data_IF_507878720261
#
_entry.id   IF_507878720261
#
_cell.length_a   1.000
_cell.length_b   1.000
_cell.length_c   1.000
_cell.angle_alpha   90.00
_cell.angle_beta   90.00
_cell.angle_gamma   90.00
#
_symmetry.space_group_name_H-M   'P 1'
#
loop_
_entity.id
_entity.type
_entity.pdbx_description
1 polymer ?
#
# COMPACT_ATOMS: atom_id res chain seq x y z
N UNK A 1 35.80 35.64 52.69
CA UNK A 1 33.78 35.15 53.10
C UNK A 1 33.67 35.10 51.60
N UNK A 2 32.40 34.55 51.32
CA UNK A 2 32.05 32.92 51.82
C UNK A 2 30.76 32.74 51.88
N UNK A 3 30.07 31.93 51.01
CA UNK A 3 29.13 31.48 51.41
C UNK A 3 27.36 31.87 50.72
N UNK A 4 26.30 31.23 50.62
CA UNK A 4 25.94 30.20 50.30
C UNK A 4 24.92 30.21 49.13
N UNK A 5 24.40 28.26 48.66
CA UNK A 5 23.92 27.54 49.00
C UNK A 5 22.03 27.44 49.13
N UNK A 6 21.84 26.46 48.51
CA UNK A 6 20.83 26.29 48.11
C UNK A 6 19.36 26.68 46.87
N UNK A 7 18.46 25.61 46.30
CA UNK A 7 17.93 25.00 46.49
C UNK A 7 16.40 25.15 47.04
N UNK A 8 15.06 23.91 46.77
CA UNK A 8 15.34 22.86 46.05
C UNK A 8 14.03 23.76 44.67
N UNK A 9 13.21 22.95 44.26
CA UNK A 9 12.25 21.78 44.36
C UNK A 9 11.51 21.07 43.37
N UNK A 10 10.48 20.05 43.52
CA UNK A 10 9.87 19.56 42.76
C UNK A 10 8.24 20.16 42.48
N UNK A 11 7.51 19.80 41.52
CA UNK A 11 5.73 19.39 41.21
C UNK A 11 5.46 18.99 40.07
N UNK A 12 5.27 18.17 39.52
CA UNK A 12 4.07 16.90 39.47
C UNK A 12 3.55 17.46 38.32
N UNK A 13 2.50 16.72 37.09
CA UNK A 13 1.77 16.67 36.27
C UNK A 13 0.24 17.13 36.77
N UNK A 14 -0.60 17.53 36.19
CA UNK A 14 -1.41 16.95 35.73
C UNK A 14 -1.64 16.22 34.22
N UNK A 15 -2.85 15.43 34.12
CA UNK A 15 -3.07 15.03 32.83
C UNK A 15 -4.32 15.37 31.86
N UNK A 16 -4.14 15.51 30.53
CA UNK A 16 -5.34 15.86 29.88
C UNK A 16 -5.01 15.06 28.57
N UNK A 17 -5.30 14.22 27.66
CA UNK A 17 -6.54 13.76 27.70
C UNK A 17 -7.27 14.04 25.95
N UNK A 18 -6.63 13.66 25.32
CA UNK A 18 -6.98 14.25 23.33
C UNK A 18 -7.56 12.90 22.95
N UNK A 19 -8.87 12.17 22.74
CA UNK A 19 -9.28 11.14 22.23
C UNK A 19 -9.02 10.91 20.44
N UNK A 20 -8.10 10.95 20.36
CA UNK A 20 -7.37 10.74 18.66
C UNK A 20 -8.28 8.89 18.39
N UNK A 21 -9.52 8.73 18.42
CA UNK A 21 -10.49 8.00 17.42
C UNK A 21 -9.97 7.34 16.15
N UNK A 22 -8.91 6.66 16.50
CA UNK A 22 -7.93 5.96 15.25
C UNK A 22 -8.84 5.24 14.68
N UNK A 23 -9.54 5.41 13.43
CA UNK A 23 -9.86 4.14 12.59
C UNK A 23 -8.81 3.10 11.86
N UNK A 24 -9.37 2.33 13.14
CA UNK A 24 -8.39 0.72 12.86
C UNK A 24 -9.01 0.42 11.26
N UNK A 25 -8.41 0.56 10.43
CA UNK A 25 -8.66 -0.72 9.45
C UNK A 25 -7.60 -1.65 10.11
N UNK A 26 -8.59 -3.10 10.18
CA UNK A 26 -8.62 -4.41 10.93
C UNK A 26 -7.41 -4.75 10.58
N UNK A 27 -6.65 -4.85 11.57
CA UNK A 27 -4.55 -5.72 11.52
C UNK A 27 -5.29 -6.75 10.80
N UNK A 28 -4.11 -7.30 10.06
CA UNK A 28 -4.32 -9.32 9.53
C UNK A 28 -4.37 -10.66 9.96
N UNK A 29 -3.65 -9.43 11.84
CA UNK A 29 -4.02 -10.52 12.89
C UNK A 29 -5.37 -10.39 13.97
N UNK A 30 -6.44 -8.84 13.39
CA UNK A 30 -8.06 -8.97 14.14
C UNK A 30 -8.59 -9.50 13.03
N UNK A 31 -8.48 -9.90 11.67
CA UNK A 31 -8.90 -10.42 10.30
C UNK A 31 -9.11 -11.90 10.61
N UNK A 32 -7.80 -12.52 10.82
CA UNK A 32 -7.48 -13.79 11.63
C UNK A 32 -8.28 -14.23 12.90
N UNK A 33 -8.41 -13.60 13.91
CA UNK A 33 -9.38 -13.49 15.07
C UNK A 33 -10.39 -13.46 14.94
N UNK A 34 -11.23 -12.67 13.69
CA UNK A 34 -12.36 -12.52 13.44
C UNK A 34 -13.46 -14.06 12.95
N UNK A 35 -12.13 -14.69 11.79
CA UNK A 35 -12.35 -15.86 10.97
C UNK A 35 -12.26 -16.75 11.92
N UNK A 36 -11.50 -17.27 12.96
CA UNK A 36 -11.76 -17.89 14.35
C UNK A 36 -12.53 -17.98 15.15
N UNK A 37 -13.46 -16.74 15.23
CA UNK A 37 -14.52 -16.18 15.90
C UNK A 37 -15.52 -17.07 15.86
N UNK A 38 -15.94 -16.98 14.47
CA UNK A 38 -17.11 -17.46 13.47
C UNK A 38 -16.92 -18.57 13.40
N UNK A 39 -15.87 -19.29 12.83
CA UNK A 39 -15.97 -20.62 12.55
C UNK A 39 -15.97 -21.58 14.15
N UNK A 40 -16.13 -20.55 15.40
CA UNK A 40 -16.14 -21.27 16.99
C UNK A 40 -17.90 -21.01 16.96
N UNK A 41 -18.54 -20.10 16.18
CA UNK A 41 -19.91 -19.64 16.44
C UNK A 41 -21.05 -20.89 15.95
N UNK A 42 -20.20 -21.33 14.77
CA UNK A 42 -20.70 -22.76 13.91
C UNK A 42 -21.34 -24.00 14.51
N UNK A 43 -19.94 -24.51 16.09
CA UNK A 43 -20.04 -25.74 16.27
C UNK A 43 -20.41 -24.99 18.09
N UNK A 44 -21.86 -24.90 18.29
CA UNK A 44 -22.10 -24.57 20.12
C UNK A 44 -23.61 -25.06 20.49
N UNK A 45 -24.10 -25.91 19.63
CA UNK A 45 -25.15 -27.07 20.30
C UNK A 45 -25.41 -28.00 19.56
N UNK A 46 -25.53 -28.96 20.13
CA UNK A 46 -26.30 -29.54 21.53
C UNK A 46 -25.24 -30.42 22.82
N UNK A 47 -25.26 -30.18 23.53
CA UNK A 47 -24.51 -30.59 24.72
C UNK A 47 -25.32 -31.58 25.81
N UNK A 48 -25.67 -32.84 26.00
CA UNK A 48 -26.35 -33.47 26.78
C UNK A 48 -25.62 -35.05 26.33
N UNK A 49 -24.95 -35.68 26.76
CA UNK A 49 -25.32 -36.30 28.34
C UNK A 49 -23.68 -37.07 28.83
N UNK A 50 -23.60 -37.34 29.64
CA UNK A 50 -22.20 -37.76 29.95
C UNK A 50 -21.56 -39.07 29.85
N UNK A 51 -20.50 -39.39 29.18
CA UNK A 51 -19.26 -40.16 29.97
C UNK A 51 -17.94 -39.71 30.12
N UNK A 52 -16.93 -40.38 30.89
CA UNK A 52 -15.75 -40.20 30.96
C UNK A 52 -14.73 -41.17 30.72
N UNK A 53 -13.86 -40.38 29.22
CA UNK A 53 -13.58 -41.76 28.13
C UNK A 53 -12.05 -40.76 28.11
N UNK A 54 -11.37 -41.88 27.23
CA UNK A 54 -9.34 -41.81 27.23
C UNK A 54 -9.02 -40.64 26.36
N UNK A 55 -7.75 -39.84 26.39
CA UNK A 55 -7.32 -38.78 25.94
C UNK A 55 -6.32 -39.21 24.60
N UNK A 56 -7.17 -40.55 23.51
CA UNK A 56 -6.10 -40.92 22.85
C UNK A 56 -7.08 -40.71 21.08
N UNK A 57 -8.22 -40.41 21.08
CA UNK A 57 -8.47 -40.92 19.99
C UNK A 57 -9.52 -39.77 19.06
N UNK A 58 -8.86 -38.43 19.52
CA UNK A 58 -8.96 -37.01 18.55
C UNK A 58 -8.37 -37.02 17.63
N UNK A 59 -7.65 -37.76 17.48
CA UNK A 59 -6.49 -37.76 16.04
C UNK A 59 -6.98 -38.95 14.73
N UNK A 60 -7.88 -39.72 15.60
CA UNK A 60 -8.37 -40.62 14.51
C UNK A 60 -9.79 -40.41 14.18
N UNK A 61 -10.77 -40.07 14.79
CA UNK A 61 -12.03 -39.33 13.95
C UNK A 61 -11.80 -38.42 13.05
N UNK A 62 -10.99 -38.06 12.86
CA UNK A 62 -10.47 -36.62 11.67
C UNK A 62 -10.14 -37.59 10.62
N UNK A 63 -10.00 -39.01 10.47
CA UNK A 63 -9.66 -39.85 9.80
C UNK A 63 -10.44 -41.29 9.33
N UNK A 64 -11.19 -41.10 10.15
CA UNK A 64 -11.78 -42.49 9.82
C UNK A 64 -13.32 -41.53 9.17
N UNK A 65 -13.75 -40.15 9.20
CA UNK A 65 -14.55 -39.05 8.88
C UNK A 65 -14.53 -38.99 7.34
N UNK A 66 -12.99 -39.54 7.10
CA UNK A 66 -12.65 -39.12 5.77
C UNK A 66 -12.53 -40.44 4.79
N UNK A 67 -12.87 -41.80 5.63
CA UNK A 67 -13.00 -43.03 5.01
C UNK A 67 -14.14 -43.55 4.16
N UNK A 68 -15.26 -42.86 5.15
CA UNK A 68 -16.97 -43.48 4.74
C UNK A 68 -17.80 -42.65 3.97
N UNK A 69 -16.85 -41.30 3.54
CA UNK A 69 -17.25 -40.37 2.82
C UNK A 69 -17.51 -40.55 1.35
N UNK A 70 -18.36 -40.77 0.44
CA UNK A 70 -18.21 -40.68 -1.08
C UNK A 70 -17.45 -40.32 -1.29
N UNK A 71 -17.18 -40.84 -2.92
CA UNK A 71 -16.35 -40.09 -3.78
C UNK A 71 -16.94 -38.62 -4.41
N UNK A 72 -18.64 -38.86 -4.32
CA UNK A 72 -19.02 -38.06 -5.02
C UNK A 72 -19.12 -36.36 -3.67
N UNK A 73 -19.20 -36.90 -2.76
CA UNK A 73 -19.48 -35.65 -1.34
C UNK A 73 -18.10 -34.77 -1.32
N UNK A 74 -17.04 -35.77 -1.37
CA UNK A 74 -15.62 -35.46 -1.53
C UNK A 74 -15.66 -34.93 -2.99
N UNK A 75 -16.20 -35.05 -4.05
CA UNK A 75 -15.83 -33.81 -5.33
C UNK A 75 -16.60 -32.66 -5.13
N UNK A 76 -17.80 -32.90 -4.23
CA UNK A 76 -18.67 -31.74 -4.31
C UNK A 76 -18.19 -30.89 -3.17
N UNK A 77 -17.79 -31.22 -2.16
CA UNK A 77 -16.85 -30.49 -1.08
C UNK A 77 -15.83 -29.53 -1.85
N UNK A 78 -14.67 -30.27 -2.62
CA UNK A 78 -13.97 -29.92 -3.30
C UNK A 78 -14.29 -28.51 -4.64
N UNK A 79 -15.59 -28.70 -5.04
CA UNK A 79 -16.12 -27.71 -5.68
C UNK A 79 -16.72 -26.81 -4.75
N UNK A 80 -17.29 -26.56 -4.37
CA UNK A 80 -17.91 -25.81 -3.57
C UNK A 80 -16.79 -24.87 -2.74
N UNK A 81 -15.96 -25.14 -2.02
CA UNK A 81 -13.98 -24.82 -1.71
C UNK A 81 -14.10 -23.99 -3.34
N UNK A 82 -13.98 -24.58 -4.58
CA UNK A 82 -13.08 -23.77 -5.35
C UNK A 82 -14.43 -22.53 -5.92
N UNK A 83 -15.59 -22.66 -5.59
CA UNK A 83 -16.37 -21.87 -5.88
C UNK A 83 -16.64 -20.69 -4.71
N UNK A 84 -16.61 -20.87 -3.68
CA UNK A 84 -16.11 -20.12 -2.66
C UNK A 84 -14.77 -19.17 -2.27
N UNK A 85 -13.35 -19.86 -3.05
CA UNK A 85 -12.58 -19.10 -3.18
C UNK A 85 -12.58 -18.19 -4.95
N UNK A 86 -13.43 -18.93 -5.49
CA UNK A 86 -13.49 -17.77 -6.48
C UNK A 86 -14.47 -16.63 -6.12
N UNK A 87 -15.90 -17.02 -5.70
CA UNK A 87 -16.30 -16.19 -4.87
C UNK A 87 -15.12 -14.57 -4.18
N UNK A 88 -14.35 -15.07 -3.38
CA UNK A 88 -13.91 -14.18 -2.32
C UNK A 88 -12.94 -13.75 -3.36
N UNK A 89 -12.26 -14.15 -4.24
CA UNK A 89 -11.33 -13.15 -5.36
C UNK A 89 -11.95 -12.27 -6.21
N UNK A 90 -13.18 -12.73 -6.15
CA UNK A 90 -13.77 -11.76 -7.06
C UNK A 90 -14.53 -10.55 -6.58
N UNK A 91 -15.00 -11.19 -4.90
CA UNK A 91 -15.29 -9.87 -4.00
C UNK A 91 -13.90 -8.93 -3.48
N UNK A 92 -12.91 -9.58 -3.48
CA UNK A 92 -11.50 -8.93 -3.51
C UNK A 92 -11.04 -8.07 -4.16
N UNK A 93 -11.45 -8.32 -5.90
CA UNK A 93 -10.97 -7.38 -6.86
C UNK A 93 -12.08 -6.49 -7.18
N UNK A 94 -13.11 -7.02 -6.81
CA UNK A 94 -14.27 -5.56 -6.74
C UNK A 94 -14.43 -4.63 -5.87
N UNK A 95 -13.77 -4.25 -4.59
CA UNK A 95 -13.61 -4.10 -3.79
C UNK A 95 -12.32 -3.06 -3.79
N UNK A 96 -10.96 -4.11 -4.25
CA UNK A 96 -9.80 -2.97 -4.95
C UNK A 96 -10.17 -1.78 -5.56
N UNK A 97 -11.37 -2.60 -7.27
CA UNK A 97 -11.68 -1.69 -7.72
C UNK A 97 -12.73 -0.56 -7.23
N UNK A 98 -13.46 -1.15 -6.24
CA UNK A 98 -14.26 0.38 -5.60
C UNK A 98 -13.16 1.04 -5.07
N UNK A 99 -12.13 0.35 -4.40
CA UNK A 99 -11.20 1.74 -3.36
C UNK A 99 -10.52 2.55 -4.10
N UNK A 100 -10.10 1.85 -6.06
CA UNK A 100 -9.54 2.82 -6.33
C UNK A 100 -10.22 3.74 -7.32
N UNK A 101 -11.54 3.66 -7.64
CA UNK A 101 -12.54 4.49 -7.92
C UNK A 101 -12.83 5.47 -7.11
N UNK A 102 -13.07 5.31 -5.64
CA UNK A 102 -13.13 5.99 -4.98
C UNK A 102 -12.74 7.58 -3.92
N UNK A 103 -10.59 6.86 -4.40
CA UNK A 103 -9.88 7.85 -4.65
C UNK A 103 -9.95 8.63 -5.22
N UNK A 104 -9.99 9.58 -4.03
CA UNK A 104 -10.24 11.44 -5.01
C UNK A 104 -8.54 11.89 -5.12
N UNK A 105 -8.56 12.26 -6.54
CA UNK A 105 -7.45 12.78 -7.05
C UNK A 105 -6.31 13.71 -6.05
N UNK A 106 -7.12 14.23 -6.02
CA UNK A 106 -6.72 15.26 -4.76
C UNK A 106 -5.90 14.98 -3.31
N UNK A 107 -6.41 13.41 -2.95
CA UNK A 107 -5.65 12.69 -2.22
C UNK A 107 -4.62 12.24 -2.79
N UNK A 108 -4.27 11.44 -4.06
CA UNK A 108 -3.76 10.83 -4.91
C UNK A 108 -2.13 11.80 -5.37
N UNK A 109 -2.52 12.83 -5.57
CA UNK A 109 -1.47 14.32 -5.57
C UNK A 109 -0.92 14.33 -4.32
N UNK A 110 -1.47 14.18 -3.29
CA UNK A 110 -0.84 14.50 -2.01
C UNK A 110 0.03 13.60 -1.35
N UNK A 111 -0.68 11.99 -1.51
CA UNK A 111 0.03 10.67 -1.57
C UNK A 111 1.69 10.85 -2.69
N UNK A 112 1.22 11.37 -3.66
CA UNK A 112 2.34 11.75 -4.71
C UNK A 112 3.26 13.11 -4.30
N UNK A 113 3.05 14.28 -3.50
CA UNK A 113 3.65 14.56 -3.21
C UNK A 113 4.64 14.41 -1.90
N UNK A 114 4.35 13.76 -1.03
CA UNK A 114 4.65 13.16 0.18
C UNK A 114 5.77 11.96 -0.30
N UNK A 115 5.92 11.50 -1.29
CA UNK A 115 6.71 10.52 -1.69
C UNK A 115 8.19 11.00 -2.61
N UNK A 116 7.76 12.74 -2.92
CA UNK A 116 8.79 13.07 -3.73
C UNK A 116 10.15 13.45 -2.16
N UNK A 117 11.61 12.94 -2.46
CA UNK A 117 12.65 13.39 -2.20
C UNK A 117 12.52 15.34 -1.85
N UNK A 118 13.50 15.77 -0.98
CA UNK A 118 13.58 17.04 -1.09
C UNK A 118 14.60 17.26 -2.46
N UNK A 119 14.54 18.52 -2.58
CA UNK A 119 15.11 18.90 -3.50
C UNK A 119 17.04 19.33 -3.07
N UNK A 120 17.62 18.64 -3.70
CA UNK A 120 19.08 19.05 -3.23
C UNK A 120 19.36 20.28 -3.40
N UNK A 121 20.35 21.19 -3.09
CA UNK A 121 20.90 22.03 -3.14
C UNK A 121 21.60 22.27 -4.60
N UNK A 122 21.27 23.43 -4.87
CA UNK A 122 22.17 23.92 -6.55
C UNK A 122 23.72 23.76 -6.41
N UNK A 123 24.07 23.50 -5.08
CA UNK A 123 25.47 23.64 -5.18
C UNK A 123 26.17 21.83 -5.37
N UNK A 124 25.41 21.08 -4.88
CA UNK A 124 25.87 19.60 -4.78
C UNK A 124 26.24 19.26 -6.14
N UNK A 125 27.45 18.52 -6.57
CA UNK A 125 27.57 18.08 -7.65
C UNK A 125 26.93 17.07 -8.60
N UNK A 126 25.97 16.17 -7.48
CA UNK A 126 25.23 15.15 -8.05
C UNK A 126 24.05 15.92 -8.55
N UNK A 127 23.37 17.01 -8.06
CA UNK A 127 22.16 17.82 -9.03
C UNK A 127 22.06 17.48 -10.30
N UNK A 128 21.44 17.44 -10.84
CA UNK A 128 20.84 17.99 -11.83
C UNK A 128 19.33 18.54 -12.09
N UNK A 129 18.97 19.04 -13.16
CA UNK A 129 17.72 20.02 -13.13
C UNK A 129 16.95 19.73 -14.43
N UNK A 130 15.98 18.37 -13.99
CA UNK A 130 14.81 17.59 -15.07
C UNK A 130 13.74 19.08 -15.20
N UNK A 131 13.05 18.73 -16.38
CA UNK A 131 12.10 19.57 -16.73
C UNK A 131 11.44 18.57 -17.08
N UNK A 132 10.00 19.47 -17.49
CA UNK A 132 8.76 18.53 -17.88
C UNK A 132 7.99 19.03 -18.69
N UNK A 133 7.78 18.97 -20.05
CA UNK A 133 6.58 19.75 -20.47
C UNK A 133 5.31 19.35 -20.27
N UNK A 134 4.17 19.85 -19.71
CA UNK A 134 2.98 19.45 -19.50
C UNK A 134 2.01 19.51 -21.01
N UNK A 135 1.16 18.71 -21.41
CA UNK A 135 0.35 18.57 -22.48
C UNK A 135 -0.78 20.02 -22.26
N UNK A 136 -0.84 20.92 -21.65
CA UNK A 136 -1.46 22.11 -21.83
C UNK A 136 0.05 22.85 -22.50
N UNK A 137 0.95 23.03 -22.26
CA UNK A 137 2.04 23.57 -23.16
C UNK A 137 3.38 24.14 -21.77
N UNK A 138 2.49 24.26 -20.81
CA UNK A 138 3.66 24.51 -19.41
C UNK A 138 4.63 24.05 -19.39
N UNK A 139 5.51 23.98 -18.39
CA UNK A 139 6.94 23.66 -18.24
C UNK A 139 6.86 23.51 -16.50
N UNK A 140 6.94 22.45 -16.30
CA UNK A 140 7.63 21.31 -14.67
C UNK A 140 9.14 21.59 -14.58
N UNK A 141 9.56 22.32 -13.55
CA UNK A 141 11.02 22.14 -13.63
C UNK A 141 11.38 22.41 -12.05
N UNK A 142 12.58 21.29 -11.54
CA UNK A 142 13.02 20.47 -10.35
C UNK A 142 14.36 19.89 -10.50
N UNK A 143 14.99 20.54 -9.09
CA UNK A 143 16.16 19.86 -8.87
C UNK A 143 16.06 18.23 -8.39
N UNK A 144 16.92 17.72 -8.68
CA UNK A 144 17.14 15.71 -8.33
C UNK A 144 18.29 15.41 -7.90
N UNK A 145 18.43 14.52 -7.17
CA UNK A 145 20.13 14.18 -7.46
C UNK A 145 20.00 12.92 -8.41
N UNK A 146 21.15 12.78 -9.12
CA UNK A 146 21.23 12.15 -10.09
C UNK A 146 21.06 10.70 -10.03
N UNK A 147 22.33 10.09 -8.79
CA UNK A 147 22.52 9.01 -8.15
C UNK A 147 21.38 8.24 -7.53
N UNK A 148 20.89 9.25 -6.15
CA UNK A 148 19.70 8.18 -5.65
C UNK A 148 18.22 8.44 -5.88
N UNK A 149 17.85 9.38 -6.81
CA UNK A 149 16.42 9.87 -6.90
C UNK A 149 16.16 8.89 -8.73
N UNK A 150 15.37 8.27 -8.79
CA UNK A 150 14.80 7.76 -9.48
C UNK A 150 13.53 7.75 -10.60
N UNK A 151 13.36 7.71 -11.45
CA UNK A 151 12.19 7.33 -12.86
C UNK A 151 10.80 7.34 -11.51
N UNK A 152 10.89 6.86 -11.05
CA UNK A 152 9.30 6.37 -10.33
C UNK A 152 9.75 8.09 -9.43
N UNK A 153 10.43 8.79 -8.91
CA UNK A 153 10.27 10.11 -8.63
C UNK A 153 9.54 11.37 -9.27
N UNK A 154 9.66 11.15 -10.99
CA UNK A 154 9.60 12.23 -12.03
C UNK A 154 8.04 11.18 -12.23
N UNK A 155 7.51 10.20 -12.19
CA UNK A 155 6.34 9.72 -12.08
C UNK A 155 5.49 10.60 -10.65
N UNK A 156 5.96 10.05 -9.93
CA UNK A 156 5.24 10.65 -8.65
C UNK A 156 5.15 12.41 -8.34
N UNK A 157 5.94 12.99 -9.16
CA UNK A 157 5.72 14.47 -9.31
C UNK A 157 5.26 14.95 -10.26
N UNK A 158 4.94 13.76 -11.85
CA UNK A 158 3.57 14.36 -12.71
C UNK A 158 2.44 13.79 -11.65
N UNK A 159 2.27 12.88 -11.15
CA UNK A 159 1.02 13.14 -10.35
C UNK A 159 0.51 14.14 -9.13
N UNK A 160 1.70 14.40 -8.89
CA UNK A 160 1.47 15.72 -7.91
C UNK A 160 1.00 17.01 -8.64
N UNK A 161 1.43 16.91 -9.91
CA UNK A 161 0.85 18.29 -10.82
C UNK A 161 -0.42 17.90 -11.76
N UNK A 162 -0.68 16.93 -12.18
CA UNK A 162 -1.40 16.40 -13.02
C UNK A 162 -2.87 15.98 -12.50
N UNK A 163 -3.93 16.55 -12.46
CA UNK A 163 -5.17 15.66 -11.58
C UNK A 163 -5.95 14.99 -13.06
N UNK A 164 -5.53 14.63 -14.09
CA UNK A 164 -5.73 13.63 -14.74
C UNK A 164 -5.18 12.39 -14.33
N UNK A 165 -3.76 12.59 -14.49
CA UNK A 165 -2.49 11.20 -13.69
C UNK A 165 -3.03 10.97 -12.49
N UNK A 166 -3.56 11.61 -11.93
CA UNK A 166 -3.72 11.53 -10.43
C UNK A 166 -5.10 10.82 -10.27
N UNK A 167 -6.36 10.94 -11.28
CA UNK A 167 -7.44 10.61 -11.82
C UNK A 167 -7.22 9.29 -12.30
N UNK A 168 -5.85 8.69 -12.40
CA UNK A 168 -5.25 7.39 -13.00
C UNK A 168 -5.33 7.11 -14.90
N UNK A 169 -5.72 8.13 -15.20
CA UNK A 169 -5.18 8.36 -16.36
C UNK A 169 -3.91 8.20 -17.14
N UNK A 170 -3.63 7.43 -18.01
CA UNK A 170 -2.11 6.56 -18.47
C UNK A 170 -1.89 7.45 -19.32
N UNK A 171 -0.50 7.49 -19.07
CA UNK A 171 0.63 8.97 -19.63
C UNK A 171 2.18 8.33 -19.50
N UNK A 172 2.89 8.63 -20.36
CA UNK A 172 4.08 8.17 -20.64
C UNK A 172 5.08 9.35 -20.44
N UNK A 173 6.03 9.21 -19.81
CA UNK A 173 7.54 10.53 -19.91
C UNK A 173 8.37 10.08 -20.83
N UNK A 174 8.48 11.08 -21.85
CA UNK A 174 9.47 10.74 -22.92
C UNK A 174 10.45 11.83 -23.02
N UNK A 175 12.04 11.68 -23.25
CA UNK A 175 12.75 12.87 -23.92
C UNK A 175 12.36 14.07 -24.97
N UNK A 176 12.27 14.82 -24.87
CA UNK A 176 11.22 15.95 -25.97
C UNK A 176 12.48 16.55 -26.37
N UNK A 177 14.07 15.96 -26.41
CA UNK A 177 14.45 16.20 -27.67
C UNK A 177 14.28 15.25 -29.11
N UNK A 178 14.11 15.98 -30.11
CA UNK A 178 13.77 15.46 -31.80
C UNK A 178 14.77 14.53 -31.63
N UNK A 179 14.38 13.16 -32.46
CA UNK A 179 14.31 11.73 -32.20
C UNK A 179 14.48 11.06 -31.08
N UNK A 180 14.34 11.48 -29.82
CA UNK A 180 14.15 10.43 -28.67
C UNK A 180 13.04 10.49 -28.40
N UNK A 181 12.24 9.28 -28.88
CA UNK A 181 10.79 9.05 -28.84
C UNK A 181 10.68 7.37 -27.83
N UNK A 182 11.53 7.21 -26.70
CA UNK A 182 12.07 5.83 -26.06
C UNK A 182 11.25 6.23 -24.53
N UNK A 183 10.09 5.65 -24.37
CA UNK A 183 9.50 6.02 -22.97
C UNK A 183 10.86 5.70 -21.69
N UNK A 184 10.40 6.61 -20.83
CA UNK A 184 11.25 5.57 -19.88
C UNK A 184 10.01 4.73 -18.89
N UNK A 185 10.21 3.84 -19.27
CA UNK A 185 9.50 2.30 -18.70
C UNK A 185 9.74 2.28 -17.00
N UNK A 186 11.73 1.92 -17.38
CA UNK A 186 11.95 1.38 -16.04
C UNK A 186 12.30 2.41 -14.92
N UNK A 187 11.28 2.08 -13.88
CA UNK A 187 10.83 3.07 -12.85
C UNK A 187 12.17 3.22 -11.84
N UNK A 188 12.87 2.31 -11.52
CA UNK A 188 13.52 1.65 -10.69
C UNK A 188 15.05 2.68 -11.08
N UNK A 189 15.51 2.78 -12.37
CA UNK A 189 16.74 2.98 -12.81
C UNK A 189 16.98 4.60 -12.04
N UNK A 190 17.72 5.09 -12.02
CA UNK A 190 18.51 6.37 -11.21
C UNK A 190 18.47 7.26 -12.84
N UNK A 191 18.30 8.81 -12.43
CA UNK A 191 18.25 9.30 -13.44
C UNK A 191 19.43 9.79 -13.91
N UNK A 192 20.84 9.61 -13.36
CA UNK A 192 21.44 8.80 -14.40
C UNK A 192 21.78 7.93 -15.40
N UNK A 193 21.43 6.89 -15.05
CA UNK A 193 21.30 5.62 -15.96
C UNK A 193 20.26 5.65 -16.81
N UNK A 194 19.26 6.29 -16.52
CA UNK A 194 18.12 6.73 -17.44
C UNK A 194 18.80 7.51 -18.67
N UNK A 195 19.41 8.46 -18.39
CA UNK A 195 20.27 9.30 -19.06
C UNK A 195 19.71 10.55 -19.46
N UNK A 196 18.72 11.04 -18.00
CA UNK A 196 17.75 12.10 -18.15
C UNK A 196 18.10 13.07 -17.26
N UNK A 197 19.56 13.17 -16.71
CA UNK A 197 20.17 13.78 -15.37
C UNK A 197 20.01 15.68 -16.71
N UNK A 198 19.46 16.47 -16.08
CA UNK A 198 19.85 17.97 -16.86
C UNK A 198 18.46 17.63 -18.46
N UNK A 199 17.80 16.46 -18.54
CA UNK A 199 17.22 16.74 -19.64
C UNK A 199 15.65 17.26 -19.46
N UNK A 200 15.15 17.37 -20.83
CA UNK A 200 13.76 18.18 -20.26
C UNK A 200 12.90 16.74 -21.10
N UNK A 201 11.87 16.23 -20.53
CA UNK A 201 11.21 15.46 -20.83
C UNK A 201 9.63 16.18 -21.14
N UNK A 202 8.41 15.34 -22.10
CA UNK A 202 7.48 15.44 -22.40
C UNK A 202 6.45 14.97 -21.34
N UNK A 203 5.74 15.52 -21.17
CA UNK A 203 4.12 14.08 -20.93
C UNK A 203 3.26 13.59 -21.82
N UNK A 204 3.30 12.74 -22.34
CA UNK A 204 2.64 12.09 -23.29
C UNK A 204 1.20 11.66 -22.66
N UNK A 205 0.12 12.04 -22.99
CA UNK A 205 -1.71 10.44 -22.75
C UNK A 205 -0.91 9.55 -23.59
N UNK A 206 -1.53 8.14 -22.86
CA UNK A 206 -1.98 6.81 -23.69
C UNK A 206 -3.47 7.07 -23.96
N UNK A 207 -4.24 6.61 -24.76
CA UNK A 207 -5.58 6.16 -25.06
C UNK A 207 -5.69 5.28 -25.78
#
# INVERSE_FOLDING_TARGET
>A
MGHKRKAVEKVVKPVTADTQVASTALTEDEQVAMAIAMSLQTKGVESHHSSQGDSKDGVKGLLDDLEDLDEEEVYAQIRQMEEQQKQQEVLRQQQEEQQRNKRDPAQVQKEAEQRLPEEPPPSASSTCRVAIRLPDGSRLQRCFDRNSHTVQALHDWCVSRLPEAAGGRPYQLVPAAPGAQQALEDRTQTLEVAGVANAMLAVKWLD
#
